data_IF_476063899905
#
_entry.id   IF_476063899905
#
_cell.length_a   1.000
_cell.length_b   1.000
_cell.length_c   1.000
_cell.angle_alpha   90.00
_cell.angle_beta   90.00
_cell.angle_gamma   90.00
#
_symmetry.space_group_name_H-M   'P 1'
#
loop_
_entity.id
_entity.type
_entity.pdbx_description
1 polymer ?
#
# COMPACT_ATOMS: atom_id res chain seq x y z
N UNK A 1 -1.95 31.14 -3.45
CA UNK A 1 -1.68 31.15 -4.10
C UNK A 1 -3.12 29.82 -5.22
N UNK A 2 -2.68 29.94 -6.67
CA UNK A 2 -3.69 29.60 -7.20
C UNK A 2 -3.06 28.58 -8.38
N UNK A 3 -3.80 27.49 -8.55
CA UNK A 3 -3.41 26.51 -9.40
C UNK A 3 -4.29 25.82 -10.40
N UNK A 4 -3.98 24.96 -11.30
CA UNK A 4 -5.45 24.36 -11.75
C UNK A 4 -5.48 22.96 -10.86
N UNK A 5 -4.67 22.20 -10.53
CA UNK A 5 -5.26 21.25 -9.86
C UNK A 5 -4.35 21.47 -8.48
N UNK A 6 -4.87 20.61 -7.00
CA UNK A 6 -4.36 20.49 -6.03
C UNK A 6 -4.46 19.36 -5.78
N UNK A 7 -3.65 18.14 -5.58
CA UNK A 7 -3.71 16.95 -5.60
C UNK A 7 -2.94 16.50 -3.51
N UNK A 8 -4.00 16.47 -2.61
CA UNK A 8 -3.91 15.78 -1.73
C UNK A 8 -3.62 14.55 -0.96
N UNK A 9 -1.79 14.58 -0.61
CA UNK A 9 -1.87 13.22 -0.46
C UNK A 9 -0.68 12.94 -1.30
N UNK A 10 0.90 12.59 -1.17
CA UNK A 10 1.40 11.80 -1.95
C UNK A 10 1.99 10.60 -1.29
N UNK A 11 0.75 9.46 -1.78
CA UNK A 11 0.73 8.16 -1.66
C UNK A 11 1.16 8.20 -3.06
N UNK A 12 1.19 6.93 -3.39
CA UNK A 12 1.52 6.49 -4.41
C UNK A 12 0.71 6.63 -5.49
N UNK A 13 -0.79 6.48 -5.24
CA UNK A 13 -1.93 7.42 -6.06
C UNK A 13 -1.66 8.93 -6.68
N UNK A 14 -1.41 9.78 -5.78
CA UNK A 14 -1.53 11.23 -5.69
C UNK A 14 -0.04 11.85 -6.35
N UNK A 15 1.07 11.04 -6.18
CA UNK A 15 2.21 10.81 -6.83
C UNK A 15 1.87 10.18 -8.57
N UNK A 16 1.45 9.29 -8.83
CA UNK A 16 0.91 8.79 -9.98
C UNK A 16 0.49 9.83 -10.81
N UNK A 17 -1.09 9.97 -10.14
CA UNK A 17 -1.33 11.28 -11.10
C UNK A 17 -0.66 12.69 -11.36
N UNK A 18 -0.04 13.04 -10.19
CA UNK A 18 0.70 14.56 -10.50
C UNK A 18 1.58 13.96 -11.49
N UNK A 19 2.47 12.69 -11.96
CA UNK A 19 3.56 12.44 -12.87
C UNK A 19 2.70 11.87 -14.20
N UNK A 20 1.13 11.70 -14.11
CA UNK A 20 0.40 11.62 -15.71
C UNK A 20 0.39 12.67 -15.95
N UNK A 21 0.40 14.09 -15.60
CA UNK A 21 0.29 14.98 -16.09
C UNK A 21 1.29 15.76 -16.28
N UNK A 22 2.53 15.02 -16.22
CA UNK A 22 3.99 16.03 -16.32
C UNK A 22 3.73 16.15 -18.52
N UNK A 23 3.99 17.67 -18.46
CA UNK A 23 3.94 17.62 -19.98
C UNK A 23 2.45 18.43 -20.05
N UNK A 24 1.40 18.52 -18.92
CA UNK A 24 0.17 18.85 -20.03
C UNK A 24 0.30 20.68 -20.04
N UNK A 25 1.45 21.06 -19.26
CA UNK A 25 0.70 22.83 -19.14
C UNK A 25 0.24 22.97 -17.71
N UNK A 26 -0.15 21.91 -17.37
CA UNK A 26 -1.08 22.66 -16.03
C UNK A 26 -0.55 22.90 -15.19
N UNK A 27 -0.74 23.90 -13.69
CA UNK A 27 -0.16 23.68 -12.76
C UNK A 27 -0.49 23.66 -11.81
N UNK A 28 0.24 22.44 -10.71
CA UNK A 28 0.11 21.64 -9.66
C UNK A 28 0.13 21.87 -8.47
N UNK A 29 -0.39 21.73 -7.39
CA UNK A 29 0.13 21.74 -6.02
C UNK A 29 -0.11 20.05 -5.76
N UNK A 30 1.23 19.45 -4.95
CA UNK A 30 0.95 18.16 -4.51
C UNK A 30 1.22 18.32 -2.27
N UNK A 31 -0.04 18.23 -2.09
CA UNK A 31 0.12 19.12 0.04
C UNK A 31 0.02 17.23 0.33
N UNK A 32 1.05 17.74 1.22
CA UNK A 32 1.28 16.27 2.27
C UNK A 32 1.94 16.89 3.74
N UNK A 33 1.43 16.13 4.22
CA UNK A 33 1.77 16.38 5.81
C UNK A 33 3.41 15.78 6.08
N UNK A 34 4.01 14.61 5.50
CA UNK A 34 5.13 13.98 5.48
C UNK A 34 6.06 15.33 4.86
N UNK A 35 7.37 15.32 5.49
CA UNK A 35 8.44 16.35 5.25
C UNK A 35 9.06 15.60 4.01
N UNK A 36 9.65 16.29 2.90
CA UNK A 36 10.01 15.44 1.69
C UNK A 36 11.12 14.51 1.73
N UNK A 37 11.58 15.00 2.72
CA UNK A 37 12.53 13.56 3.29
C UNK A 37 12.23 12.32 3.99
N UNK A 38 11.09 12.07 4.42
CA UNK A 38 10.71 11.09 4.55
C UNK A 38 9.77 10.28 3.39
N UNK A 39 9.08 11.25 1.95
CA UNK A 39 8.88 10.98 0.78
C UNK A 39 10.39 9.66 0.28
N UNK A 40 11.54 10.50 0.08
CA UNK A 40 12.47 10.25 -0.29
C UNK A 40 12.56 9.12 -0.04
N UNK A 41 12.77 9.18 1.51
CA UNK A 41 13.33 7.53 1.68
C UNK A 41 12.02 7.20 2.75
N UNK A 42 11.28 6.73 2.00
CA UNK A 42 10.07 5.50 2.31
C UNK A 42 10.30 4.51 3.33
N UNK A 43 10.44 4.25 4.20
CA UNK A 43 10.11 3.33 5.24
C UNK A 43 9.41 2.27 5.09
N UNK A 44 10.18 1.23 5.21
CA UNK A 44 9.85 -0.27 4.69
C UNK A 44 8.50 -0.43 5.94
N UNK A 45 7.44 -0.96 5.99
CA UNK A 45 5.90 -0.86 6.26
C UNK A 45 5.63 -2.22 6.18
N UNK A 46 6.25 -3.31 5.66
CA UNK A 46 5.69 -4.62 5.79
C UNK A 46 4.79 -5.24 4.84
N UNK A 47 4.26 -4.27 3.95
CA UNK A 47 3.33 -4.16 2.79
C UNK A 47 4.06 -4.09 1.47
N UNK A 48 3.97 -5.46 1.14
CA UNK A 48 4.00 -5.69 -0.79
C UNK A 48 3.07 -5.94 -1.18
N UNK A 49 2.33 -5.08 -2.43
CA UNK A 49 1.58 -4.93 -3.24
C UNK A 49 1.51 -6.04 -4.19
N UNK A 50 0.36 -6.91 -4.28
CA UNK A 50 0.83 -7.08 -5.59
C UNK A 50 -0.01 -5.88 -7.08
N UNK A 51 0.93 -6.36 -8.03
CA UNK A 51 0.66 -5.70 -9.03
C UNK A 51 0.38 -6.61 -10.44
N UNK A 52 -0.36 -6.16 -11.07
CA UNK A 52 -1.16 -6.61 -12.35
C UNK A 52 -0.35 -6.01 -13.73
N UNK A 53 -0.62 -6.97 -14.32
CA UNK A 53 0.57 -6.35 -15.99
C UNK A 53 -0.26 -4.84 -15.93
N UNK A 54 -1.40 -4.40 -16.16
CA UNK A 54 -1.79 -2.84 -16.10
C UNK A 54 -1.33 -2.16 -14.95
N UNK A 55 -0.85 -2.90 -14.12
CA UNK A 55 -0.09 -1.37 -13.42
C UNK A 55 1.19 -1.38 -13.44
N UNK A 56 1.67 -2.54 -13.88
CA UNK A 56 3.32 -3.01 -14.10
C UNK A 56 3.37 -1.75 -15.29
N UNK A 57 2.36 -1.64 -16.81
CA UNK A 57 2.74 -0.64 -17.80
C UNK A 57 2.22 0.61 -17.09
N UNK A 58 1.30 0.90 -16.95
CA UNK A 58 1.24 2.14 -16.48
C UNK A 58 2.34 2.73 -15.10
N UNK A 59 2.98 1.94 -14.71
CA UNK A 59 4.28 2.31 -13.64
C UNK A 59 5.42 2.25 -14.82
N UNK A 60 5.89 1.56 -15.99
CA UNK A 60 6.35 1.73 -16.80
C UNK A 60 6.41 3.10 -17.58
N UNK A 61 4.95 3.27 -17.97
CA UNK A 61 4.59 4.73 -19.09
C UNK A 61 4.90 5.94 -18.02
N UNK A 62 4.66 5.80 -16.72
CA UNK A 62 5.11 6.89 -15.75
C UNK A 62 6.60 6.96 -14.88
N UNK A 63 7.31 5.97 -15.81
CA UNK A 63 9.06 6.13 -15.28
C UNK A 63 9.36 5.90 -13.84
N UNK A 64 8.11 4.92 -13.30
CA UNK A 64 8.93 4.06 -12.01
C UNK A 64 9.12 2.96 -12.34
N UNK A 65 8.84 2.34 -12.77
CA UNK A 65 9.27 0.83 -12.92
C UNK A 65 10.38 0.45 -12.69
N UNK A 66 11.51 1.20 -13.93
CA UNK A 66 12.72 1.20 -13.97
C UNK A 66 13.79 1.55 -13.10
N UNK A 67 13.14 2.26 -11.53
CA UNK A 67 13.39 2.85 -10.94
C UNK A 67 13.63 2.09 -9.45
N UNK A 68 12.69 0.46 -9.64
CA UNK A 68 12.63 -0.05 -8.72
C UNK A 68 13.69 -1.22 -9.13
N UNK A 69 14.54 -1.33 -7.35
CA UNK A 69 15.68 -2.61 -7.65
C UNK A 69 15.11 -4.00 -8.17
N UNK A 70 15.70 -4.43 -9.17
CA UNK A 70 14.90 -5.67 -9.75
C UNK A 70 15.13 -6.69 -9.40
N UNK A 71 15.63 -6.73 -8.05
CA UNK A 71 15.73 -7.78 -7.16
C UNK A 71 15.33 -7.85 -5.72
N UNK A 72 14.42 -6.07 -5.85
CA UNK A 72 13.05 -6.08 -4.79
C UNK A 72 11.72 -6.86 -4.93
N UNK A 73 11.74 -6.98 -6.96
CA UNK A 73 10.60 -7.56 -7.56
C UNK A 73 10.31 -8.57 -7.43
N UNK A 74 9.41 -9.31 -6.80
CA UNK A 74 9.15 -10.61 -6.72
C UNK A 74 8.05 -11.58 -7.82
N UNK A 75 8.20 -12.14 -8.69
CA UNK A 75 7.36 -12.47 -9.71
C UNK A 75 6.17 -13.55 -8.96
N UNK A 76 5.20 -13.57 -9.37
CA UNK A 76 3.96 -14.11 -9.16
C UNK A 76 4.02 -15.22 -10.11
N UNK A 77 4.13 -16.61 -10.23
CA UNK A 77 3.87 -17.10 -11.28
C UNK A 77 2.97 -18.26 -11.23
N UNK A 78 2.34 -18.83 -10.54
CA UNK A 78 0.76 -19.44 -10.33
C UNK A 78 0.75 -19.13 -8.72
N UNK A 79 -1.04 -19.22 -8.96
CA UNK A 79 -1.70 -19.27 -7.90
C UNK A 79 -2.79 -20.38 -7.46
N UNK A 80 -2.91 -20.89 -6.13
CA UNK A 80 -3.04 -22.01 -5.79
C UNK A 80 -4.37 -21.81 -4.74
N UNK A 81 -5.60 -21.72 -5.27
CA UNK A 81 -6.26 -21.30 -4.40
C UNK A 81 -7.38 -22.53 -3.94
N UNK A 82 -7.37 -23.13 -2.49
CA UNK A 82 -8.19 -24.24 -1.77
C UNK A 82 -9.37 -23.82 -1.42
N UNK A 83 -10.11 -24.61 -1.28
CA UNK A 83 -11.62 -24.79 -0.77
C UNK A 83 -11.92 -25.56 -0.03
N UNK A 84 -11.82 -25.05 1.28
CA UNK A 84 -12.51 -25.89 2.56
C UNK A 84 -11.44 -27.26 2.82
N UNK A 85 -11.93 -28.33 2.95
CA UNK A 85 -11.49 -29.19 3.01
C UNK A 85 -11.71 -29.78 1.70
N UNK A 86 -11.82 -29.55 0.28
CA UNK A 86 -11.70 -30.20 -0.84
C UNK A 86 -10.49 -31.21 -1.24
N UNK A 87 -9.58 -31.83 -1.51
CA UNK A 87 -8.55 -32.51 -2.44
C UNK A 87 -8.12 -31.18 -3.75
N UNK A 88 -9.07 -30.57 -3.90
CA UNK A 88 -8.98 -29.98 -5.54
C UNK A 88 -8.62 -28.45 -4.89
N UNK A 89 -7.45 -27.86 -6.13
CA UNK A 89 -7.52 -26.59 -5.97
C UNK A 89 -7.96 -26.02 -7.23
N UNK A 90 -8.04 -24.99 -6.81
CA UNK A 90 -8.24 -23.92 -8.48
C UNK A 90 -6.88 -23.20 -8.34
N UNK A 91 -5.97 -24.01 -10.03
CA UNK A 91 -4.99 -23.15 -9.94
C UNK A 91 -4.95 -22.76 -11.16
N UNK A 92 -4.23 -21.59 -10.83
CA UNK A 92 -4.04 -20.17 -12.06
C UNK A 92 -2.56 -20.61 -12.18
N UNK A 93 -2.33 -21.05 -13.50
CA UNK A 93 -0.66 -21.69 -14.00
C UNK A 93 -0.75 -20.68 -15.16
N UNK A 94 0.57 -20.03 -14.70
CA UNK A 94 1.33 -19.52 -16.61
C UNK A 94 1.85 -20.76 -17.16
N UNK A 95 1.65 -21.32 -16.91
CA UNK A 95 2.52 -22.97 -17.46
C UNK A 95 1.66 -23.18 -18.92
N UNK A 96 0.83 -23.06 -19.42
CA UNK A 96 -0.19 -22.94 -20.31
C UNK A 96 -0.19 -21.86 -21.11
N UNK A 97 0.02 -20.98 -20.85
CA UNK A 97 -0.13 -19.47 -21.70
C UNK A 97 1.30 -18.93 -21.71
N UNK A 98 1.05 -18.13 -22.98
CA UNK A 98 2.31 -17.72 -23.93
C UNK A 98 2.37 -16.23 -22.88
N UNK A 99 2.04 -16.02 -21.88
CA UNK A 99 2.18 -14.67 -21.05
C UNK A 99 2.88 -14.61 -19.74
N UNK A 100 4.05 -14.57 -19.58
CA UNK A 100 4.98 -14.39 -18.41
C UNK A 100 4.28 -14.44 -17.40
N UNK A 101 4.82 -14.00 -16.21
CA UNK A 101 4.20 -14.42 -14.62
C UNK A 101 2.94 -13.72 -14.65
N UNK A 102 2.20 -14.13 -13.95
CA UNK A 102 0.67 -13.69 -13.55
C UNK A 102 0.93 -12.32 -13.03
N UNK A 103 1.84 -11.80 -11.65
CA UNK A 103 1.97 -10.07 -11.89
C UNK A 103 3.41 -10.49 -10.77
N UNK A 104 3.31 -9.31 -10.21
CA UNK A 104 4.83 -8.80 -9.36
C UNK A 104 4.16 -8.55 -7.84
N UNK A 105 5.27 -9.22 -6.40
CA UNK A 105 5.09 -8.64 -5.48
C UNK A 105 6.09 -7.60 -5.36
N UNK A 106 5.81 -6.12 -4.80
CA UNK A 106 6.69 -5.38 -4.88
C UNK A 106 6.47 -4.13 -3.06
N UNK A 107 7.54 -4.30 -2.31
CA UNK A 107 7.34 -3.08 -1.36
C UNK A 107 7.28 -2.29 -1.64
N UNK A 108 5.86 -2.22 -0.81
CA UNK A 108 5.11 -0.53 -1.09
C UNK A 108 6.07 0.50 -1.44
N UNK A 109 6.89 0.60 0.05
CA UNK A 109 7.81 1.63 0.56
C UNK A 109 8.73 2.04 -0.88
N UNK A 110 9.08 1.40 -1.99
CA UNK A 110 10.32 1.52 -3.28
C UNK A 110 8.95 2.13 -4.18
N UNK A 111 7.59 1.36 -4.50
CA UNK A 111 6.75 2.58 -4.75
C UNK A 111 6.62 3.61 -4.61
N UNK A 112 6.63 4.13 -3.54
CA UNK A 112 6.39 5.35 -3.10
C UNK A 112 7.60 6.18 -3.43
N UNK A 113 8.81 5.26 -2.77
CA UNK A 113 10.11 5.94 -3.51
C UNK A 113 10.39 6.24 -5.08
N UNK A 114 10.17 5.07 -5.64
CA UNK A 114 10.25 5.75 -7.32
C UNK A 114 9.31 6.53 -7.38
N UNK A 115 7.90 6.24 -7.19
CA UNK A 115 7.12 7.54 -7.49
C UNK A 115 7.37 9.00 -7.25
N UNK A 116 8.24 8.96 -5.84
CA UNK A 116 8.25 10.36 -5.49
C UNK A 116 9.73 10.90 -6.36
N UNK A 117 10.67 10.15 -6.93
CA UNK A 117 11.63 10.05 -7.71
C UNK A 117 11.14 10.73 -8.74
N UNK A 118 10.32 10.49 -9.27
CA UNK A 118 9.64 10.61 -10.54
C UNK A 118 8.87 11.66 -10.87
N UNK A 119 8.44 12.59 -10.01
CA UNK A 119 7.92 13.58 -10.11
C UNK A 119 9.13 14.76 -9.14
N UNK A 120 10.06 14.19 -8.81
CA UNK A 120 11.24 15.10 -9.04
C UNK A 120 11.56 15.98 -10.52
N UNK A 121 11.88 17.49 -9.95
CA UNK A 121 12.18 18.57 -11.23
C UNK A 121 10.83 18.62 -11.70
N UNK A 122 9.77 17.86 -11.81
CA UNK A 122 8.86 18.43 -13.08
C UNK A 122 7.91 20.00 -12.80
N UNK A 123 8.27 20.39 -14.17
CA UNK A 123 7.71 21.42 -14.34
C UNK A 123 6.33 21.64 -13.90
N UNK A 124 6.09 22.65 -13.95
CA UNK A 124 4.28 23.26 -12.92
C UNK A 124 3.75 22.12 -12.13
N UNK A 125 4.63 21.34 -11.17
CA UNK A 125 4.32 20.32 -10.15
C UNK A 125 5.35 21.44 -8.69
N UNK A 126 4.36 22.42 -7.96
CA UNK A 126 4.41 22.27 -5.99
C UNK A 126 4.38 21.81 -5.45
N UNK A 127 5.32 20.87 -5.17
CA UNK A 127 5.24 20.23 -3.55
C UNK A 127 5.15 20.94 -2.44
N UNK A 128 3.90 21.05 -2.18
CA UNK A 128 4.16 21.67 -0.92
C UNK A 128 3.87 20.40 0.74
N UNK A 129 5.26 20.31 1.54
CA UNK A 129 5.23 19.40 2.50
C UNK A 129 5.50 19.79 3.50
N UNK A 130 4.86 19.11 4.82
CA UNK A 130 5.05 19.72 5.91
C UNK A 130 3.56 20.90 6.34
N UNK A 131 2.61 20.19 5.56
CA UNK A 131 1.24 20.82 5.44
C UNK A 131 0.06 19.96 5.32
N UNK A 132 -0.81 20.22 5.58
CA UNK A 132 -1.76 19.49 5.71
C UNK A 132 -3.40 19.87 5.11
N UNK A 133 -4.17 19.69 4.78
CA UNK A 133 -5.24 20.89 4.36
C UNK A 133 -6.01 20.89 6.02
N UNK A 134 -6.84 21.70 6.31
CA UNK A 134 -7.52 22.19 7.26
C UNK A 134 -8.97 22.17 7.15
N UNK A 135 -8.97 22.64 5.72
CA UNK A 135 -10.51 23.37 5.61
C UNK A 135 -10.77 23.22 3.95
N UNK A 136 -11.83 22.50 3.18
CA UNK A 136 -11.89 22.94 1.61
C UNK A 136 -13.47 22.76 1.41
N UNK A 137 -13.36 24.25 0.72
CA UNK A 137 -14.62 24.80 0.47
C UNK A 137 -14.57 24.52 -1.08
N UNK A 138 -15.52 23.60 -1.78
CA UNK A 138 -15.59 23.49 -3.52
C UNK A 138 -17.15 24.75 -4.11
N UNK A 139 -17.17 25.60 -4.96
CA UNK A 139 -17.45 26.38 -5.33
C UNK A 139 -17.79 26.07 -6.94
N UNK A 140 -19.05 26.30 -7.60
CA UNK A 140 -19.26 25.80 -9.03
C UNK A 140 -17.88 26.22 -10.19
N UNK A 141 -17.09 27.24 -9.77
CA UNK A 141 -15.80 27.19 -10.39
C UNK A 141 -14.37 27.30 -9.95
N UNK A 142 -14.39 27.08 -8.89
CA UNK A 142 -13.31 26.53 -7.93
C UNK A 142 -13.11 25.93 -6.85
N UNK A 143 -12.16 25.55 -5.87
CA UNK A 143 -12.15 24.86 -4.81
C UNK A 143 -10.90 25.94 -3.91
N UNK A 144 -11.48 26.25 -2.93
CA UNK A 144 -10.37 27.05 -2.03
C UNK A 144 -10.27 26.14 -0.31
N UNK A 145 -8.66 26.06 -0.71
CA UNK A 145 -8.34 25.26 0.48
C UNK A 145 -7.76 25.96 1.80
N UNK A 146 -7.59 25.57 2.41
CA UNK A 146 -6.85 26.58 4.02
C UNK A 146 -5.99 25.17 4.70
N UNK A 147 -4.49 25.66 4.67
CA UNK A 147 -3.62 24.72 5.01
C UNK A 147 -3.13 25.47 5.92
N UNK A 148 -2.52 24.05 6.69
CA UNK A 148 -2.28 24.09 8.25
C UNK A 148 -1.23 24.96 8.39
N UNK A 149 -0.53 25.94 7.86
CA UNK A 149 0.55 26.46 8.33
C UNK A 149 -0.37 28.17 7.39
N UNK A 150 -1.20 28.33 7.55
CA UNK A 150 -2.10 29.23 7.11
C UNK A 150 -2.61 30.40 6.04
N UNK A 151 -1.93 29.61 5.32
CA UNK A 151 -1.29 29.77 3.74
C UNK A 151 -3.24 29.24 3.28
N UNK A 152 -3.54 30.31 2.37
CA UNK A 152 -4.80 29.85 1.73
C UNK A 152 -4.21 29.03 -0.36
N UNK A 153 -5.00 28.50 -0.77
CA UNK A 153 -4.69 28.08 -2.37
C UNK A 153 -5.95 27.36 -2.96
N UNK A 154 -6.29 28.22 -3.69
CA UNK A 154 -7.47 27.97 -5.00
C UNK A 154 -6.90 27.12 -6.03
N UNK A 155 -7.77 26.37 -6.25
CA UNK A 155 -7.44 25.45 -7.74
C UNK A 155 -8.72 25.34 -8.20
N UNK A 156 -8.61 24.90 -9.51
CA UNK A 156 -9.58 24.27 -10.31
C UNK A 156 -10.80 23.37 -10.12
N UNK A 157 -9.49 22.45 -9.92
CA UNK A 157 -9.89 20.90 -9.58
C UNK A 157 -9.45 20.52 -8.19
N UNK A 158 -9.94 19.40 -6.97
CA UNK A 158 -9.39 18.90 -5.87
C UNK A 158 -9.23 17.53 -6.06
N UNK A 159 -8.18 16.75 -6.73
CA UNK A 159 -7.88 15.54 -6.19
C UNK A 159 -7.82 14.63 -4.70
N UNK A 160 -8.68 14.41 -3.98
CA UNK A 160 -8.14 13.68 -2.81
C UNK A 160 -7.73 11.93 -2.77
N UNK A 161 -6.22 11.97 -2.47
CA UNK A 161 -5.17 11.14 -2.83
C UNK A 161 -5.09 10.91 -1.43
N UNK A 162 -5.81 11.16 -0.13
CA UNK A 162 -5.16 10.96 1.36
C UNK A 162 -5.67 9.74 1.49
N UNK A 163 -5.82 8.91 0.69
CA UNK A 163 -6.12 7.10 1.55
C UNK A 163 -7.76 7.30 2.21
N UNK A 164 -7.64 6.06 2.84
CA UNK A 164 -8.90 5.36 3.47
C UNK A 164 -9.39 6.54 3.76
N UNK A 165 -9.01 7.09 5.19
CA UNK A 165 -9.67 7.98 6.12
C UNK A 165 -9.48 9.04 5.58
N UNK A 166 -9.85 10.12 4.40
CA UNK A 166 -9.87 10.95 3.71
C UNK A 166 -10.43 12.14 4.19
N UNK A 167 -9.62 12.97 4.85
CA UNK A 167 -10.06 14.43 5.68
C UNK A 167 -10.91 15.14 4.17
N UNK A 168 -9.96 15.07 2.78
CA UNK A 168 -10.56 15.57 2.18
C UNK A 168 -11.99 15.49 1.33
N UNK A 169 -12.27 14.29 1.56
CA UNK A 169 -13.56 14.09 1.13
C UNK A 169 -14.76 14.17 2.44
N UNK A 170 -14.56 13.86 3.30
CA UNK A 170 -15.35 14.40 4.46
C UNK A 170 -15.34 15.70 4.45
N UNK A 171 -14.72 16.67 4.31
CA UNK A 171 -14.82 18.28 4.37
C UNK A 171 -15.62 18.58 3.22
N UNK A 172 -15.54 18.07 2.24
CA UNK A 172 -16.66 18.21 1.28
C UNK A 172 -17.73 17.13 0.92
N UNK A 173 -18.43 16.87 2.44
CA UNK A 173 -19.41 16.06 3.14
C UNK A 173 -19.68 15.16 1.62
N UNK A 174 -19.16 14.54 1.43
CA UNK A 174 -19.03 13.33 0.44
C UNK A 174 -18.95 12.40 1.34
N UNK A 175 -20.21 10.98 1.41
CA UNK A 175 -20.07 10.13 2.25
C UNK A 175 -19.29 9.09 1.45
N UNK A 176 -18.83 8.07 2.46
CA UNK A 176 -18.70 6.69 1.84
C UNK A 176 -18.75 4.97 2.73
N UNK A 177 -19.19 4.40 1.94
CA UNK A 177 -19.55 3.05 2.64
C UNK A 177 -18.37 2.53 3.34
N UNK A 178 -18.66 2.54 4.08
CA UNK A 178 -17.53 1.79 4.98
C UNK A 178 -18.25 0.17 5.37
N UNK A 179 -17.78 -1.06 4.89
CA UNK A 179 -17.86 -2.41 5.64
C UNK A 179 -16.91 -2.89 6.58
N UNK A 180 -17.45 -2.67 7.61
CA UNK A 180 -16.11 -3.67 8.93
C UNK A 180 -16.55 -5.02 8.51
N UNK A 181 -15.36 -6.05 8.08
CA UNK A 181 -15.51 -7.55 8.21
C UNK A 181 -15.54 -7.75 9.18
N UNK A 182 -15.09 -7.03 10.70
CA UNK A 182 -15.11 -8.14 11.79
C UNK A 182 -13.86 -8.99 11.68
N UNK A 183 -12.77 -8.48 11.37
CA UNK A 183 -11.58 -9.80 10.99
C UNK A 183 -10.68 -8.66 11.04
N UNK A 184 -9.44 -8.82 11.85
CA UNK A 184 -8.28 -8.60 11.92
C UNK A 184 -7.63 -9.50 11.15
N UNK A 185 -6.44 -8.53 10.56
CA UNK A 185 -5.39 -9.52 9.32
C UNK A 185 -3.96 -8.91 10.32
N UNK A 186 -3.04 -10.22 10.25
CA UNK A 186 -1.94 -10.16 10.46
C UNK A 186 -1.43 -10.30 9.29
N UNK A 187 -0.06 -9.06 9.43
CA UNK A 187 0.82 -9.59 7.97
C UNK A 187 2.16 -9.66 8.91
N UNK A 188 2.91 -10.48 8.29
CA UNK A 188 4.13 -10.93 8.22
C UNK A 188 4.98 -11.41 7.57
N UNK A 189 6.36 -10.85 7.31
CA UNK A 189 7.36 -12.23 6.54
C UNK A 189 7.66 -12.82 7.01
N UNK A 190 7.56 -14.39 6.61
CA UNK A 190 7.79 -15.95 7.18
C UNK A 190 9.19 -16.47 6.40
N UNK A 191 9.74 -16.98 6.80
CA UNK A 191 10.98 -17.97 6.03
C UNK A 191 10.69 -19.00 6.06
N UNK A 192 11.16 -19.88 5.23
CA UNK A 192 10.11 -21.31 4.77
C UNK A 192 11.54 -22.26 4.46
N UNK A 193 11.41 -23.51 4.94
CA UNK A 193 12.94 -24.35 4.31
C UNK A 193 12.36 -24.79 3.07
N UNK A 194 11.62 -24.81 2.57
CA UNK A 194 11.29 -25.26 1.18
C UNK A 194 11.32 -24.01 -0.07
N UNK A 195 11.40 -24.15 -1.47
CA UNK A 195 11.32 -23.05 -2.05
C UNK A 195 9.87 -22.60 -2.29
N UNK A 196 9.79 -21.73 -2.60
CA UNK A 196 7.99 -21.17 -2.83
C UNK A 196 7.26 -21.24 -4.13
N UNK A 197 8.36 -21.19 -4.90
CA UNK A 197 8.27 -21.73 -6.48
C UNK A 197 7.21 -20.68 -7.39
N UNK A 198 7.46 -19.00 -6.31
CA UNK A 198 7.22 -18.03 -7.00
C UNK A 198 5.60 -18.24 -7.02
N UNK A 199 5.01 -19.31 -5.94
CA UNK A 199 3.55 -19.38 -6.23
C UNK A 199 2.56 -18.58 -4.97
N UNK A 200 1.80 -18.02 -5.28
CA UNK A 200 1.16 -17.55 -3.93
C UNK A 200 -0.15 -19.33 -3.60
N UNK A 201 -0.64 -19.22 -2.32
CA UNK A 201 -1.23 -19.73 -1.90
C UNK A 201 -2.06 -19.31 -1.23
N UNK A 202 -3.61 -19.49 -1.31
CA UNK A 202 -4.99 -18.89 -0.28
C UNK A 202 -5.28 -20.00 0.14
N UNK A 203 -5.31 -19.93 1.61
CA UNK A 203 -5.64 -21.25 2.49
C UNK A 203 -6.93 -21.19 3.17
N UNK A 204 -8.62 -21.90 3.10
CA UNK A 204 -9.51 -21.33 3.96
C UNK A 204 -9.33 -21.79 4.93
N UNK A 205 -9.76 -21.52 5.80
CA UNK A 205 -9.79 -20.93 7.36
C UNK A 205 -9.76 -22.48 8.18
N UNK A 206 -8.93 -23.16 8.10
CA UNK A 206 -9.00 -24.26 9.85
C UNK A 206 -9.34 -23.07 11.40
N UNK A 207 -8.88 -22.24 11.06
CA UNK A 207 -9.58 -21.32 12.27
C UNK A 207 -9.20 -19.51 12.32
N UNK A 208 -8.38 -19.37 10.47
CA UNK A 208 -8.09 -17.78 10.35
C UNK A 208 -7.89 -18.30 8.40
N UNK A 209 -8.23 -17.41 8.06
CA UNK A 209 -8.08 -17.41 6.56
C UNK A 209 -6.28 -17.27 6.37
N UNK A 210 -5.73 -17.62 5.44
CA UNK A 210 -4.83 -17.56 5.39
C UNK A 210 -4.09 -17.05 3.84
N UNK A 211 -3.55 -16.26 3.90
CA UNK A 211 -2.80 -16.16 2.30
C UNK A 211 -1.67 -15.62 2.29
N UNK A 212 -0.34 -16.88 1.56
CA UNK A 212 0.77 -16.77 1.33
C UNK A 212 1.51 -16.04 -0.22
N UNK A 213 2.00 -14.83 -0.52
CA UNK A 213 2.49 -14.72 -1.15
C UNK A 213 4.15 -14.48 -1.48
N UNK A 214 4.68 -14.76 -2.57
CA UNK A 214 5.88 -15.44 -2.72
C UNK A 214 6.43 -13.56 -2.69
N UNK A 215 7.50 -13.46 -1.71
CA UNK A 215 8.39 -11.92 -1.64
C UNK A 215 9.86 -12.30 -2.06
N UNK A 216 10.44 -11.47 -1.81
CA UNK A 216 12.04 -11.32 -2.08
C UNK A 216 12.01 -11.45 -0.77
N UNK A 217 13.60 -11.64 -0.20
CA UNK A 217 14.21 -11.93 0.79
C UNK A 217 14.84 -10.41 1.61
N UNK A 218 14.38 -10.24 2.76
CA UNK A 218 14.82 -8.98 3.37
C UNK A 218 16.16 -9.07 3.21
N UNK A 219 17.02 -7.72 2.70
CA UNK A 219 18.13 -7.25 2.53
C UNK A 219 18.79 -7.36 3.96
N UNK A 220 17.49 -6.23 4.51
CA UNK A 220 17.98 -5.75 6.17
C UNK A 220 17.79 -7.36 6.80
N UNK A 221 18.99 -7.66 7.43
CA UNK A 221 18.96 -8.95 8.06
C UNK A 221 17.79 -9.44 8.76
N UNK A 222 17.17 -10.58 9.16
CA UNK A 222 16.07 -11.40 9.94
C UNK A 222 16.56 -10.75 11.37
N UNK A 223 16.64 -9.94 12.04
CA UNK A 223 16.79 -8.94 13.78
C UNK A 223 15.32 -9.89 14.33
N UNK A 224 15.66 -10.93 14.99
CA UNK A 224 14.13 -11.27 15.77
C UNK A 224 13.67 -9.91 16.34
N UNK A 225 14.37 -9.08 17.06
CA UNK A 225 14.38 -7.98 17.86
C UNK A 225 13.29 -6.71 17.19
N UNK A 226 13.27 -6.89 15.79
CA UNK A 226 12.73 -5.60 15.15
C UNK A 226 11.67 -5.73 14.76
N UNK A 227 10.25 -5.45 16.00
CA UNK A 227 9.07 -5.49 16.33
C UNK A 227 9.11 -4.17 15.14
N UNK A 228 8.38 -3.75 13.85
CA UNK A 228 7.87 -2.50 13.35
C UNK A 228 7.17 -1.94 14.34
N UNK A 229 7.45 -0.52 14.77
CA UNK A 229 6.93 0.20 15.52
C UNK A 229 5.50 0.69 15.08
N UNK A 230 4.70 -0.62 15.08
CA UNK A 230 3.41 -0.44 14.85
C UNK A 230 2.64 -0.02 16.78
N UNK A 231 1.91 1.42 16.89
CA UNK A 231 1.57 1.45 17.87
C UNK A 231 0.00 0.61 17.97
N UNK A 232 0.38 -0.28 18.11
CA UNK A 232 -1.09 -1.18 18.55
C UNK A 232 -1.12 -0.58 19.83
N UNK A 233 -2.66 0.69 19.70
CA UNK A 233 -3.44 0.69 20.88
C UNK A 233 -4.65 -0.48 20.67
N UNK A 234 -4.20 -1.81 21.35
CA UNK A 234 -5.48 -2.68 21.13
C UNK A 234 -5.21 -3.41 22.87
N UNK A 235 -5.90 -3.78 23.75
CA UNK A 235 -5.86 -4.21 24.84
C UNK A 235 -6.21 -5.81 24.77
N UNK A 236 -4.66 -6.38 24.39
CA UNK A 236 -4.99 -7.67 24.66
C UNK A 236 -3.69 -8.52 24.63
N UNK A 237 -3.30 -8.70 26.32
CA UNK A 237 -2.43 -9.44 27.27
C UNK A 237 -3.22 -10.11 27.83
N UNK A 238 -2.77 -11.42 28.24
CA UNK A 238 -2.23 -12.55 27.19
C UNK A 238 -3.34 -13.75 27.42
N UNK A 239 -3.60 -14.16 26.55
CA UNK A 239 -4.10 -15.66 26.36
C UNK A 239 -3.35 -16.78 26.52
N UNK A 240 -1.63 -16.80 26.86
CA UNK A 240 -0.54 -17.74 26.64
C UNK A 240 0.14 -17.80 28.06
N UNK A 241 -0.72 -18.57 28.77
CA UNK A 241 -0.41 -19.33 29.72
C UNK A 241 -1.33 -20.13 30.36
N UNK A 242 -0.74 -21.68 29.61
CA UNK A 242 -1.11 -22.81 29.84
C UNK A 242 0.09 -23.50 30.39
N UNK A 243 -0.24 -24.80 31.90
CA UNK A 243 -0.68 -26.06 31.14
C UNK A 243 -2.01 -26.88 32.04
N UNK A 244 -2.86 -27.41 31.72
CA UNK A 244 -3.74 -28.14 32.49
C UNK A 244 -2.87 -29.64 32.29
N UNK A 245 -3.00 -30.11 33.60
CA UNK A 245 -2.34 -31.51 34.10
C UNK A 245 -3.29 -32.46 33.78
N UNK A 246 -2.76 -33.67 32.39
CA UNK A 246 -3.08 -35.29 32.52
C UNK A 246 -2.85 -35.71 33.84
N UNK A 247 -3.90 -36.20 34.27
CA UNK A 247 -3.85 -37.91 35.23
C UNK A 247 -4.63 -38.65 35.02
N UNK A 248 -4.26 -39.44 34.09
CA UNK A 248 -5.39 -41.07 34.65
C UNK A 248 -4.84 -41.95 35.53
N UNK A 249 -5.46 -42.61 36.40
CA UNK A 249 -5.31 -44.39 36.88
C UNK A 249 -5.22 -44.02 38.13
N UNK A 250 -6.14 -44.82 38.87
CA UNK A 250 -5.80 -45.69 39.84
C UNK A 250 -6.57 -45.57 41.11
N UNK A 251 -7.13 -46.76 41.05
CA UNK A 251 -8.06 -47.23 42.57
C UNK A 251 -8.46 -47.17 43.53
N UNK A 252 -9.59 -47.23 43.91
CA UNK A 252 -10.49 -48.26 44.85
C UNK A 252 -11.67 -48.27 44.47
#
# INVERSE_FOLDING_TARGET
MHVDIAIVGAGPAGLCLARSLAGSGLSLALIEPQPRAALADAVFDGRDIALTHASRTLLEQLDLWSRIDPDAIAPLRDARVMNGSSPFALTLATRQDRHGDLGWLVPNHLIRRAAFAAVQAQPGLRLLDCVSVQALRCDDTQAQLTLSNGQALSARLVAAADSRFSSSRRMCGIGAQMRDFGRSMLVCRVRHARPHHHTAWDEPPATAHRVCCPVTPCRSGFSRDRALPGKFRSPLKPLLQKPAPLGIGGMA
#
